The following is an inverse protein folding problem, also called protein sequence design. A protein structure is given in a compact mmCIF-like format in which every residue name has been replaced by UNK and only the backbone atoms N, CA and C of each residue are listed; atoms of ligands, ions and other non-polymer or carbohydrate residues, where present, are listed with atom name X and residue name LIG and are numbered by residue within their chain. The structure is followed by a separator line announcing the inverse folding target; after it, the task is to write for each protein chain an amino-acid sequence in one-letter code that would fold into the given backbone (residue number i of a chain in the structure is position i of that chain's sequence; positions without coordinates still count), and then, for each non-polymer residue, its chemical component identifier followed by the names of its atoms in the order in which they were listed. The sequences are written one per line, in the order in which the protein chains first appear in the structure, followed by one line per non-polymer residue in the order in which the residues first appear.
data_IF_851990521543
#
_entry.id   IF_851990521543
#
_cell.length_a   1.000
_cell.length_b   1.000
_cell.length_c   1.000
_cell.angle_alpha   90.00
_cell.angle_beta   90.00
_cell.angle_gamma   90.00
#
_symmetry.space_group_name_H-M   'P 1'
#
loop_
_entity.id
_entity.type
_entity.pdbx_description
1 polymer ?
#
# COMPACT_ATOMS: atom_id res chain seq x y z
N UNK A 1 16.19 20.55 -11.11
CA UNK A 1 14.66 20.45 -10.86
C UNK A 1 14.52 19.93 -9.21
N UNK A 2 15.15 19.01 -8.36
CA UNK A 2 14.77 18.90 -7.03
C UNK A 2 15.48 20.23 -5.89
N UNK A 3 16.68 20.48 -6.26
CA UNK A 3 16.87 22.06 -5.53
C UNK A 3 15.78 23.06 -5.77
N UNK A 4 15.50 23.57 -6.39
CA UNK A 4 14.01 24.13 -7.09
C UNK A 4 12.83 24.20 -6.03
N UNK A 5 12.28 22.62 -6.39
CA UNK A 5 11.38 21.65 -5.28
C UNK A 5 11.36 22.30 -3.95
N UNK A 6 13.06 21.98 -3.43
CA UNK A 6 13.41 22.03 -1.79
C UNK A 6 13.07 23.59 -1.58
N UNK A 7 13.39 24.82 -2.00
CA UNK A 7 13.28 25.74 -1.76
C UNK A 7 11.67 26.66 -1.78
N UNK A 8 10.89 25.37 -2.37
CA UNK A 8 9.49 25.95 -2.50
C UNK A 8 9.00 24.80 -1.37
N UNK A 9 9.06 24.00 -0.98
CA UNK A 9 8.43 22.88 -0.43
C UNK A 9 7.51 23.94 0.82
N UNK A 10 7.24 24.28 1.29
CA UNK A 10 7.08 25.53 2.36
C UNK A 10 5.00 25.55 1.65
N UNK A 11 5.15 25.79 -0.10
CA UNK A 11 4.09 26.69 -0.57
C UNK A 11 3.69 25.62 -1.62
N UNK A 12 3.48 23.98 -1.06
CA UNK A 12 3.07 22.66 -1.70
C UNK A 12 1.95 22.25 -0.60
N UNK A 13 0.49 22.15 -1.03
CA UNK A 13 -0.51 21.48 -0.93
C UNK A 13 0.14 20.01 -0.42
N UNK A 14 -0.66 19.05 0.43
CA UNK A 14 -0.35 17.71 0.33
C UNK A 14 0.08 16.75 -1.22
N UNK A 15 -1.10 17.43 -1.93
CA UNK A 15 -1.18 17.19 -3.24
C UNK A 15 0.01 17.48 -4.25
N UNK A 16 0.22 18.44 -4.02
CA UNK A 16 1.68 18.95 -4.87
C UNK A 16 2.62 18.01 -4.04
N UNK A 17 3.39 17.44 -2.87
CA UNK A 17 4.33 16.72 -2.09
C UNK A 17 4.09 15.76 -2.85
N UNK A 18 3.18 14.91 -2.62
CA UNK A 18 2.79 13.58 -3.57
C UNK A 18 3.16 13.34 -4.85
N UNK A 19 2.78 14.20 -5.40
CA UNK A 19 2.82 14.83 -6.52
C UNK A 19 4.51 14.75 -7.15
N UNK A 20 4.94 15.44 -6.82
CA UNK A 20 6.37 15.52 -6.51
C UNK A 20 7.35 14.31 -6.13
N UNK A 21 7.19 13.52 -5.20
CA UNK A 21 7.77 12.64 -4.46
C UNK A 21 7.35 11.26 -5.84
N UNK A 22 6.08 11.30 -6.40
CA UNK A 22 5.66 10.61 -7.26
C UNK A 22 6.74 10.33 -8.77
N UNK A 23 6.84 11.81 -8.91
CA UNK A 23 7.59 12.13 -10.12
C UNK A 23 8.70 11.71 -10.41
N UNK A 24 9.36 11.85 -8.64
CA UNK A 24 10.46 11.67 -8.98
C UNK A 24 10.72 10.09 -8.72
N UNK A 25 10.20 9.53 -7.95
CA UNK A 25 10.11 8.28 -7.88
C UNK A 25 10.08 7.39 -9.26
N UNK A 26 9.00 7.81 -10.21
CA UNK A 26 8.94 7.35 -11.51
C UNK A 26 9.84 7.42 -12.42
N UNK A 27 10.18 8.55 -12.20
CA UNK A 27 11.67 9.32 -13.28
C UNK A 27 12.98 8.37 -12.36
N UNK A 28 12.86 7.28 -11.60
CA UNK A 28 14.38 6.60 -11.16
C UNK A 28 15.15 7.71 -10.60
N UNK A 29 14.99 9.08 -10.47
CA UNK A 29 15.44 10.09 -9.76
C UNK A 29 15.34 10.47 -8.36
N UNK A 30 15.89 9.38 -7.12
CA UNK A 30 16.10 9.14 -5.85
C UNK A 30 16.97 10.27 -5.55
N UNK A 31 17.10 11.29 -5.16
CA UNK A 31 17.53 12.15 -4.59
C UNK A 31 17.03 12.59 -3.05
N UNK A 32 17.68 12.31 -2.44
CA UNK A 32 17.84 11.64 -0.94
C UNK A 32 17.45 12.56 -0.20
N UNK A 33 17.80 14.34 -0.85
CA UNK A 33 17.71 15.60 0.18
C UNK A 33 16.68 15.22 -0.30
N UNK A 34 15.61 15.49 -1.36
CA UNK A 34 14.72 15.97 -1.45
C UNK A 34 13.39 15.10 -1.33
N UNK A 35 14.07 13.83 -1.09
CA UNK A 35 12.83 12.78 -0.58
C UNK A 35 12.91 13.21 0.92
N UNK A 36 14.06 13.42 2.05
CA UNK A 36 13.84 13.92 3.35
C UNK A 36 13.34 14.96 3.05
N UNK A 37 13.27 16.12 2.75
CA UNK A 37 12.54 17.32 2.63
C UNK A 37 11.49 17.19 2.06
N UNK A 38 10.74 16.34 1.76
CA UNK A 38 9.24 15.96 1.51
C UNK A 38 8.79 15.00 2.95
N UNK A 39 9.47 14.20 3.40
CA UNK A 39 9.47 13.86 4.37
C UNK A 39 8.56 14.15 5.58
N UNK A 40 9.80 15.25 6.19
CA UNK A 40 9.47 16.46 6.83
C UNK A 40 8.44 17.01 6.65
N UNK A 41 7.91 17.54 5.36
CA UNK A 41 6.94 18.24 5.15
C UNK A 41 5.63 17.21 5.38
N UNK A 42 5.20 16.14 5.39
CA UNK A 42 4.18 16.04 5.25
C UNK A 42 4.21 15.12 6.96
N UNK A 43 5.01 14.72 7.37
CA UNK A 43 5.28 14.59 8.64
C UNK A 43 4.92 15.98 9.76
N UNK A 44 4.86 17.01 9.29
CA UNK A 44 4.78 18.49 9.56
C UNK A 44 3.51 18.77 9.73
N UNK A 45 2.42 18.63 8.14
CA UNK A 45 1.17 18.45 7.95
C UNK A 45 -0.14 17.35 7.83
N UNK A 46 0.22 16.34 8.54
CA UNK A 46 -0.40 15.07 8.40
C UNK A 46 -1.84 15.10 8.31
N UNK A 47 -2.06 16.62 8.86
CA UNK A 47 -3.92 16.43 8.99
C UNK A 47 -4.31 17.15 7.34
N UNK A 48 -3.16 17.29 6.94
CA UNK A 48 -3.78 18.04 5.34
C UNK A 48 -3.39 16.43 4.29
N UNK A 49 -3.32 15.74 4.52
CA UNK A 49 -3.38 14.26 3.71
C UNK A 49 -4.60 13.54 3.58
N UNK A 50 -4.79 14.04 2.23
CA UNK A 50 -6.03 13.02 2.47
C UNK A 50 -5.53 11.49 1.71
N UNK A 51 -6.48 10.26 1.89
CA UNK A 51 -5.99 9.50 1.29
C UNK A 51 -5.21 8.89 0.43
N UNK A 52 -5.63 9.58 -0.75
CA UNK A 52 -5.44 9.78 -1.58
C UNK A 52 -3.56 10.17 -2.32
N UNK A 53 -3.36 11.22 -1.61
CA UNK A 53 -2.29 11.87 -0.94
C UNK A 53 -1.11 11.50 -0.11
N UNK A 54 -1.59 10.46 0.73
CA UNK A 54 -1.35 9.35 1.57
C UNK A 54 -0.91 8.13 0.68
N UNK A 55 -1.64 7.79 0.29
CA UNK A 55 -1.14 6.39 -0.81
C UNK A 55 0.10 6.80 -1.85
N UNK A 56 -0.23 7.56 -2.16
CA UNK A 56 0.90 8.09 -3.47
C UNK A 56 2.20 8.77 -2.65
N UNK A 57 2.18 9.50 -2.03
CA UNK A 57 3.48 10.08 -0.86
C UNK A 57 3.66 8.55 -0.75
N UNK A 58 2.94 7.30 0.17
CA UNK A 58 3.77 6.29 0.92
C UNK A 58 4.48 5.31 -0.80
N UNK A 59 3.49 5.12 -1.51
CA UNK A 59 3.94 4.34 -2.73
C UNK A 59 4.98 5.06 -3.33
N UNK A 60 5.58 6.09 -3.21
CA UNK A 60 6.61 7.16 -4.01
C UNK A 60 7.79 7.27 -3.09
N UNK A 61 7.33 6.68 -1.76
CA UNK A 61 9.23 6.67 -1.17
C UNK A 61 9.24 5.41 -1.11
N UNK A 62 8.51 4.07 -0.81
CA UNK A 62 9.08 2.46 -1.16
C UNK A 62 9.67 2.19 -2.48
N UNK A 63 8.93 2.74 -3.52
CA UNK A 63 9.59 2.90 -4.95
C UNK A 63 10.84 3.39 -4.94
N UNK A 64 11.03 4.33 -4.53
CA UNK A 64 12.38 5.16 -4.29
C UNK A 64 13.36 4.48 -3.92
N UNK A 65 13.03 3.69 -2.56
CA UNK A 65 13.94 2.97 -1.56
C UNK A 65 14.26 3.55 -0.59
N UNK A 66 13.00 4.75 -0.45
CA UNK A 66 13.70 5.98 0.83
C UNK A 66 12.34 5.57 1.64
N UNK A 67 13.07 4.24 3.27
CA UNK A 67 12.16 4.20 3.66
C UNK A 67 12.20 4.75 4.92
N UNK A 68 11.98 5.69 5.29
CA UNK A 68 11.80 7.02 6.19
C UNK A 68 10.93 6.69 7.53
N UNK A 69 11.05 5.74 8.22
CA UNK A 69 10.38 5.01 9.64
C UNK A 69 9.56 6.84 10.39
N UNK A 70 9.71 7.37 10.07
CA UNK A 70 9.06 8.63 11.16
C UNK A 70 7.87 9.16 9.93
N UNK A 71 8.24 9.30 8.80
CA UNK A 71 7.11 9.32 7.54
C UNK A 71 6.19 8.53 7.69
N UNK A 72 6.81 7.01 7.42
CA UNK A 72 5.55 5.96 7.64
C UNK A 72 4.70 5.57 8.91
N UNK A 73 5.53 6.02 10.05
CA UNK A 73 4.54 6.14 11.29
C UNK A 73 3.75 7.23 11.38
N UNK A 74 3.91 8.33 10.69
CA UNK A 74 3.18 9.36 10.49
C UNK A 74 2.13 8.83 9.42
N UNK A 75 2.21 8.30 8.34
CA UNK A 75 1.16 8.13 7.36
C UNK A 75 0.29 7.10 7.64
N UNK A 76 0.97 6.05 8.77
CA UNK A 76 0.23 5.24 9.61
C UNK A 76 -0.69 5.64 10.38
N UNK A 77 -0.50 6.70 11.20
CA UNK A 77 -1.60 7.10 12.20
C UNK A 77 -2.44 8.01 11.20
N UNK A 78 -2.30 8.63 10.27
CA UNK A 78 -3.13 9.31 9.26
C UNK A 78 -4.47 8.13 8.25
N UNK A 79 -3.36 7.15 8.07
CA UNK A 79 -4.41 5.74 7.70
C UNK A 79 -5.24 5.39 8.42
N UNK A 80 -4.98 5.12 9.65
CA UNK A 80 -5.76 4.33 11.02
C UNK A 80 -7.31 5.70 10.99
N UNK A 81 -7.06 7.04 11.20
CA UNK A 81 -7.91 8.00 10.98
C UNK A 81 -8.81 8.14 9.69
N UNK A 82 -8.49 7.60 8.86
CA UNK A 82 -9.03 7.94 7.56
C UNK A 82 -9.89 6.39 6.75
N UNK A 83 -9.53 5.61 7.85
CA UNK A 83 -9.88 4.22 6.79
C UNK A 83 -11.48 4.10 6.27
N UNK A 84 -12.44 4.64 6.66
CA UNK A 84 -13.86 5.20 5.92
C UNK A 84 -13.83 5.45 4.23
N UNK A 85 -12.89 6.15 4.11
CA UNK A 85 -12.62 7.00 3.19
C UNK A 85 -11.52 6.58 1.95
N UNK A 86 -11.09 5.35 2.22
CA UNK A 86 -10.26 4.29 1.00
C UNK A 86 -11.08 3.71 0.05
N UNK A 87 -10.45 4.16 -1.26
CA UNK A 87 -10.89 3.13 -2.12
C UNK A 87 -9.81 1.94 -1.94
N UNK A 88 -10.75 0.76 -2.87
CA UNK A 88 -9.86 0.28 -3.14
C UNK A 88 -8.19 -0.04 -3.86
N UNK A 89 -8.38 1.65 -4.81
CA UNK A 89 -6.83 1.64 -5.03
C UNK A 89 -5.99 2.03 -4.06
N UNK A 90 -6.34 2.54 -3.59
CA UNK A 90 -5.75 4.06 -2.00
C UNK A 90 -5.35 2.75 -1.43
N UNK A 91 -6.25 1.46 -0.92
CA UNK A 91 -6.12 1.13 0.09
C UNK A 91 -5.12 0.06 0.11
N UNK A 92 -4.71 -0.86 -1.61
CA UNK A 92 -4.06 -1.47 -2.31
C UNK A 92 -2.37 -1.09 -1.92
N UNK A 93 -3.23 0.17 -2.53
CA UNK A 93 -1.45 1.19 -2.75
C UNK A 93 -0.45 1.31 -1.44
N UNK A 94 -1.05 1.31 -0.49
CA UNK A 94 -0.88 1.57 0.77
C UNK A 94 -0.50 0.34 1.51
N UNK A 95 -1.22 -0.60 1.34
CA UNK A 95 -0.72 -1.88 1.71
C UNK A 95 0.74 -2.20 1.00
N UNK A 96 0.73 -2.38 0.00
CA UNK A 96 2.14 -2.52 -0.83
C UNK A 96 2.90 -1.21 -0.42
N UNK A 97 3.00 0.03 -0.04
CA UNK A 97 4.15 0.64 0.40
C UNK A 97 4.63 0.22 1.41
N UNK A 98 3.56 0.28 2.31
CA UNK A 98 3.91 0.04 3.63
C UNK A 98 5.09 -1.62 3.82
N UNK A 99 4.39 -2.66 3.16
CA UNK A 99 4.92 -3.95 2.86
C UNK A 99 6.39 -3.87 2.28
N UNK A 100 6.45 -3.14 1.57
CA UNK A 100 7.90 -2.92 0.55
C UNK A 100 8.93 -2.32 1.42
N UNK A 101 8.42 -1.13 2.10
CA UNK A 101 9.34 -0.33 2.99
C UNK A 101 9.95 -0.91 4.02
N UNK A 102 9.31 -2.57 4.26
CA UNK A 102 9.53 -3.05 5.44
C UNK A 102 9.07 -2.61 6.64
N UNK A 103 7.97 -2.04 6.70
CA UNK A 103 7.43 -0.96 7.69
C UNK A 103 6.86 -2.21 8.33
N UNK A 104 7.14 -2.66 9.34
CA UNK A 104 6.29 -3.78 10.45
C UNK A 104 5.17 -3.06 11.84
N UNK A 105 4.47 -2.02 11.16
CA UNK A 105 3.52 -1.73 12.22
C UNK A 105 2.41 -2.49 11.70
N UNK A 106 1.91 -3.06 12.97
CA UNK A 106 1.15 -4.21 12.66
C UNK A 106 -0.75 -3.79 12.72
N UNK A 107 -0.34 -2.55 13.41
CA UNK A 107 -1.98 -2.27 13.51
C UNK A 107 -2.25 -1.31 12.38
N UNK A 108 -1.21 -0.62 11.54
CA UNK A 108 -2.05 -0.50 10.27
C UNK A 108 -2.34 -1.43 9.27
N UNK A 109 -1.12 -2.70 8.98
CA UNK A 109 -1.92 -3.97 8.46
C UNK A 109 -3.07 -4.28 8.81
N UNK A 110 -3.36 -4.50 10.23
CA UNK A 110 -4.47 -4.39 10.76
C UNK A 110 -5.95 -3.59 10.47
N UNK A 111 -5.79 -2.39 10.00
CA UNK A 111 -6.83 -1.36 9.95
C UNK A 111 -6.84 -1.30 8.42
N UNK A 112 -5.55 -1.78 7.77
CA UNK A 112 -5.77 -1.88 6.03
C UNK A 112 -6.69 -3.36 5.90
N UNK A 113 -6.73 -4.26 6.27
CA UNK A 113 -7.30 -6.00 6.73
C UNK A 113 -8.80 -5.43 6.52
N UNK A 114 -9.22 -4.40 7.92
CA UNK A 114 -10.74 -4.69 8.22
C UNK A 114 -11.15 -3.79 7.01
N UNK A 115 -10.57 -2.34 6.92
CA UNK A 115 -10.74 -2.03 5.59
C UNK A 115 -11.41 -2.44 4.02
N UNK A 116 -10.07 -3.58 3.52
CA UNK A 116 -10.21 -4.45 2.85
C UNK A 116 -11.52 -5.35 3.07
N UNK A 117 -11.67 -6.32 3.71
CA UNK A 117 -13.00 -6.65 3.99
C UNK A 117 -14.37 -6.52 3.85
N UNK A 118 -14.07 -5.32 4.65
CA UNK A 118 -15.36 -4.24 4.02
C UNK A 118 -16.16 -3.87 2.71
N UNK A 119 -14.96 -3.83 1.76
CA UNK A 119 -15.21 -3.53 0.62
C UNK A 119 -14.81 -4.77 -0.33
N UNK A 120 -14.70 -6.02 0.13
CA UNK A 120 -14.16 -7.36 -1.07
C UNK A 120 -14.63 -6.94 -2.11
N UNK A 121 -16.05 -6.78 -2.40
CA UNK A 121 -16.71 -6.78 -3.29
C UNK A 121 -17.04 -5.48 -4.49
N UNK A 122 -15.75 -4.59 -4.11
CA UNK A 122 -15.30 -4.04 -5.03
C UNK A 122 -13.92 -4.54 -5.60
N UNK A 123 -13.13 -5.43 -5.08
CA UNK A 123 -11.80 -5.57 -5.28
C UNK A 123 -12.08 -6.69 -6.98
N UNK A 124 -10.91 -6.21 -7.88
CA UNK A 124 -10.63 -7.06 -9.28
C UNK A 124 -9.54 -8.30 -8.67
N UNK A 125 -9.21 -8.80 -9.37
CA UNK A 125 -8.21 -9.50 -9.69
C UNK A 125 -7.12 -9.57 -9.31
N UNK A 126 -6.61 -7.97 -10.12
CA UNK A 126 -5.52 -7.41 -9.66
C UNK A 126 -5.12 -7.08 -7.72
N UNK A 127 -6.37 -6.15 -7.52
CA UNK A 127 -6.30 -5.52 -6.30
C UNK A 127 -6.47 -6.76 -5.18
N UNK A 128 -7.04 -8.26 -5.08
CA UNK A 128 -6.63 -8.94 -4.48
C UNK A 128 -5.51 -9.79 -4.21
N UNK A 129 -5.20 -9.72 -5.75
CA UNK A 129 -3.60 -10.64 -5.20
C UNK A 129 -2.78 -9.41 -4.95
N UNK A 130 -2.34 -7.87 -5.44
CA UNK A 130 -1.88 -7.16 -4.46
C UNK A 130 -1.91 -6.78 -2.98
N UNK A 131 -3.25 -7.31 -2.80
CA UNK A 131 -3.50 -7.33 -1.18
C UNK A 131 -2.85 -8.65 -0.56
N UNK A 132 -3.35 -9.78 -0.90
CA UNK A 132 -2.90 -10.78 -0.09
C UNK A 132 -1.19 -10.98 -0.12
N UNK A 133 -0.59 -10.03 -1.92
CA UNK A 133 1.07 -10.43 -1.72
C UNK A 133 1.32 -9.51 -0.50
N UNK A 134 1.18 -8.50 -0.67
CA UNK A 134 1.61 -7.09 1.11
C UNK A 134 1.17 -7.70 1.94
N UNK A 135 -0.05 -8.25 2.25
CA UNK A 135 -0.10 -8.84 3.55
C UNK A 135 0.94 -9.99 3.96
N UNK A 136 0.99 -10.67 2.92
CA UNK A 136 2.50 -12.06 3.43
C UNK A 136 3.63 -11.94 3.66
N UNK A 137 4.17 -10.42 2.16
CA UNK A 137 5.29 -9.81 2.96
C UNK A 137 5.43 -8.92 3.64
N UNK A 138 4.36 -8.17 4.69
CA UNK A 138 4.63 -7.87 5.52
C UNK A 138 4.08 -9.07 7.24
N UNK A 139 4.09 -10.20 6.97
CA UNK A 139 4.49 -11.05 7.69
C UNK A 139 2.78 -11.10 8.90
N UNK A 140 1.72 -10.54 8.13
CA UNK A 140 0.53 -10.42 8.73
C UNK A 140 -0.69 -11.93 8.63
N UNK A 141 -1.11 -12.30 8.99
CA UNK A 141 -1.27 -14.14 8.98
C UNK A 141 -2.87 -13.77 9.34
N UNK A 142 -3.37 -12.74 9.08
CA UNK A 142 -4.93 -12.26 9.25
C UNK A 142 -5.49 -13.58 8.83
N UNK A 143 -6.23 -14.64 9.40
CA UNK A 143 -6.40 -15.87 9.10
C UNK A 143 -8.22 -15.34 8.56
N UNK A 144 -8.95 -14.44 8.87
CA UNK A 144 -10.02 -14.21 8.64
C UNK A 144 -10.36 -13.51 7.08
N UNK A 145 -9.30 -12.59 7.18
CA UNK A 145 -9.16 -11.46 6.10
C UNK A 145 -8.61 -12.63 4.72
N UNK A 146 -7.57 -13.83 4.91
CA UNK A 146 -7.37 -14.48 4.13
C UNK A 146 -8.26 -15.40 3.53
N UNK A 147 -8.92 -15.83 4.36
CA UNK A 147 -10.25 -16.85 4.01
C UNK A 147 -11.59 -15.86 3.24
N UNK A 148 -11.35 -14.41 3.52
CA UNK A 148 -12.34 -13.65 2.66
C UNK A 148 -11.64 -13.38 1.54
N UNK A 149 -10.35 -13.30 1.27
CA UNK A 149 -9.75 -12.94 -0.07
C UNK A 149 -10.15 -14.32 -0.73
N UNK A 150 -9.75 -15.63 -0.45
CA UNK A 150 -9.72 -16.48 -0.85
C UNK A 150 -11.49 -16.73 -1.46
N UNK A 151 -12.46 -16.54 -0.59
CA UNK A 151 -13.49 -16.69 -1.12
C UNK A 151 -13.57 -15.75 -2.53
N UNK A 152 -13.23 -14.64 -2.64
CA UNK A 152 -13.45 -13.33 -3.69
C UNK A 152 -12.39 -14.04 -4.96
N UNK A 153 -11.02 -14.26 -4.52
CA UNK A 153 -10.85 -14.82 -5.58
C UNK A 153 -11.16 -16.14 -6.27
N UNK A 154 -11.94 -17.29 -5.97
CA UNK A 154 -12.73 -17.78 -5.90
C UNK A 154 -14.25 -17.22 -6.83
N UNK A 155 -14.69 -16.31 -6.60
CA UNK A 155 -15.86 -16.05 -7.61
C UNK A 155 -15.44 -15.57 -8.86
N UNK A 156 -13.97 -15.18 -8.66
CA UNK A 156 -13.43 -14.56 -10.05
C UNK A 156 -12.24 -15.08 -11.06
N UNK A 157 -12.12 -16.50 -10.42
CA UNK A 157 -10.99 -17.35 -10.84
C UNK A 157 -10.42 -17.18 -12.04
N UNK A 158 -11.93 -17.08 -13.56
CA UNK A 158 -11.98 -17.09 -14.76
C UNK A 158 -11.26 -15.77 -15.18
N UNK A 159 -10.71 -14.56 -14.14
CA UNK A 159 -10.55 -13.50 -15.12
C UNK A 159 -8.75 -13.33 -14.32
N UNK A 160 -8.37 -14.37 -13.81
CA UNK A 160 -7.18 -14.83 -13.28
C UNK A 160 -6.30 -14.38 -14.59
N UNK A 161 -5.16 -13.60 -14.77
CA UNK A 161 -4.14 -14.09 -15.59
C UNK A 161 -2.95 -14.80 -14.43
N UNK A 162 -1.99 -15.42 -15.30
CA UNK A 162 -0.92 -15.99 -15.14
C UNK A 162 -0.23 -15.72 -13.79
N UNK A 163 0.17 -14.16 -13.75
CA UNK A 163 0.82 -13.63 -12.82
C UNK A 163 -0.42 -13.34 -11.35
N UNK A 164 -1.25 -13.09 -11.98
CA UNK A 164 -2.10 -13.05 -10.87
C UNK A 164 -2.18 -14.39 -9.58
N UNK A 165 -2.62 -15.10 -10.52
CA UNK A 165 -2.69 -16.79 -10.07
C UNK A 165 -1.42 -16.90 -9.19
N UNK A 166 -0.21 -16.36 -9.88
CA UNK A 166 1.37 -16.55 -9.01
C UNK A 166 1.49 -16.14 -7.68
N UNK A 167 1.00 -14.85 -8.35
CA UNK A 167 1.40 -13.71 -7.16
C UNK A 167 0.20 -14.08 -5.79
N UNK A 168 -0.77 -14.37 -6.23
CA UNK A 168 -1.84 -15.12 -5.29
C UNK A 168 -1.55 -16.28 -4.75
N UNK A 169 -1.10 -17.78 -5.24
CA UNK A 169 -0.84 -18.92 -4.89
C UNK A 169 0.51 -18.89 -3.83
N UNK A 170 1.86 -17.34 -4.42
CA UNK A 170 2.72 -17.45 -3.67
C UNK A 170 2.06 -16.86 -2.50
N UNK A 171 1.53 -15.47 -2.29
CA UNK A 171 1.33 -15.22 -1.36
C UNK A 171 0.34 -16.39 -0.18
N UNK A 172 -0.04 -16.50 -0.41
CA UNK A 172 -1.07 -17.44 0.56
C UNK A 172 -0.05 -19.26 1.03
N UNK A 173 0.67 -19.57 0.16
CA UNK A 173 2.05 -20.43 0.82
C UNK A 173 2.90 -20.02 1.65
N UNK A 174 3.17 -18.37 1.24
CA UNK A 174 4.32 -18.19 2.46
C UNK A 174 3.55 -17.71 3.33
N UNK A 175 2.65 -17.63 3.75
CA UNK A 175 1.60 -17.52 5.33
C UNK A 175 1.51 -19.07 5.80
N UNK A 176 1.74 -19.96 5.14
CA UNK A 176 1.14 -21.59 5.80
C UNK A 176 -0.30 -20.99 5.50
N UNK A 177 -1.11 -20.33 4.86
CA UNK A 177 -2.41 -20.62 4.68
C UNK A 177 -2.91 -21.33 3.73
N UNK A 178 -3.00 -22.76 3.94
CA UNK A 178 -3.51 -23.76 3.25
C UNK A 178 -4.85 -23.95 3.11
N UNK A 179 -5.80 -22.96 2.38
CA UNK A 179 -6.64 -23.11 1.69
C UNK A 179 -6.69 -24.03 0.93
N UNK A 180 -7.76 -25.43 0.86
CA UNK A 180 -7.37 -26.65 -0.60
C UNK A 180 -8.39 -26.13 -1.37
N UNK A 181 -9.50 -24.83 -1.17
CA UNK A 181 -10.71 -24.51 -1.93
C UNK A 181 -10.18 -23.82 -2.80
N UNK A 182 -9.06 -22.63 -2.29
CA UNK A 182 -8.52 -21.68 -3.03
C UNK A 182 -7.20 -22.67 -4.08
N UNK A 183 -6.73 -23.34 -3.47
CA UNK A 183 -5.50 -24.24 -4.13
C UNK A 183 -6.34 -25.07 -5.58
N UNK A 184 -7.69 -25.48 -5.15
CA UNK A 184 -8.24 -26.29 -6.35
C UNK A 184 -8.99 -25.31 -7.01
N UNK A 185 -9.16 -23.97 -6.81
CA UNK A 185 -9.84 -23.14 -7.71
C UNK A 185 -8.65 -22.66 -8.69
N UNK A 186 -7.89 -22.55 -8.35
CA UNK A 186 -6.59 -22.04 -8.92
C UNK A 186 -5.74 -22.72 -9.76
N UNK A 187 -6.09 -24.10 -9.47
CA UNK A 187 -5.36 -25.51 -10.13
C UNK A 187 -5.41 -25.85 -11.37
#
# INVERSE_FOLDING_TARGET
MARAAELRLGDFKSQGLANTAWAFATASQSDAQLFAALARMAELRPSNLNVQSLANTAWAFATASQSDAQLFAALARVAELQLGNFNVQNLVNTAWAFATASSSDAQVFAALARAAELRLSDFNVQALANTAWALAMAAQSDAELFRALARAAGWCVGDFHAQDLANTTRAFATLGQSDVKLFEALG
#
